data_IF_774609146005
#
_entry.id   IF_774609146005
#
_cell.length_a   1.000
_cell.length_b   1.000
_cell.length_c   1.000
_cell.angle_alpha   90.00
_cell.angle_beta   90.00
_cell.angle_gamma   90.00
#
_symmetry.space_group_name_H-M   'P 1'
#
loop_
_entity.id
_entity.type
_entity.pdbx_description
1 polymer ?
#
# COMPACT_ATOMS: atom_id res chain seq x y z
N UNK A 1 -22.21 -11.59 54.48
CA UNK A 1 -22.36 -10.23 54.09
C UNK A 1 -20.82 -9.68 54.42
N UNK A 2 -20.07 -10.10 53.28
CA UNK A 2 -18.43 -9.65 53.37
C UNK A 2 -18.20 -9.72 52.16
N UNK A 3 -18.71 -10.01 51.16
CA UNK A 3 -18.30 -10.12 49.68
C UNK A 3 -18.64 -8.91 48.82
N UNK A 4 -18.93 -8.34 48.87
CA UNK A 4 -18.75 -6.65 48.11
C UNK A 4 -17.58 -5.80 47.85
N UNK A 5 -16.79 -6.56 48.64
CA UNK A 5 -15.23 -5.43 48.51
C UNK A 5 -13.92 -6.11 48.30
N UNK A 6 -13.95 -6.78 46.52
CA UNK A 6 -12.69 -6.75 45.86
C UNK A 6 -13.01 -5.50 44.53
N UNK A 7 -12.55 -4.56 44.93
CA UNK A 7 -11.68 -3.37 44.02
C UNK A 7 -12.21 -4.14 42.39
N UNK A 8 -13.28 -2.93 42.19
CA UNK A 8 -13.36 -2.28 40.65
C UNK A 8 -11.50 -1.52 40.56
N UNK A 9 -10.60 -1.44 41.60
CA UNK A 9 -9.50 -0.94 40.47
C UNK A 9 -8.77 -1.89 39.87
N UNK A 10 -9.02 -2.83 39.79
CA UNK A 10 -7.85 -3.82 38.55
C UNK A 10 -8.85 -3.76 37.23
N UNK A 11 -10.26 -2.92 37.25
CA UNK A 11 -10.97 -3.04 35.70
C UNK A 11 -10.16 -2.12 34.96
N UNK A 12 -9.72 -1.21 35.45
CA UNK A 12 -9.00 0.24 34.97
C UNK A 12 -7.96 -0.49 34.21
N UNK A 13 -7.11 -1.25 34.25
CA UNK A 13 -6.04 -2.35 33.16
C UNK A 13 -6.91 -2.53 32.26
N UNK A 14 -6.38 -2.01 31.11
CA UNK A 14 -6.54 -2.64 29.61
C UNK A 14 -8.16 -2.24 28.93
N UNK A 15 -8.21 -1.00 27.87
CA UNK A 15 -9.20 -0.79 27.49
C UNK A 15 -8.75 -1.52 26.02
N UNK A 16 -8.50 -2.77 25.75
CA UNK A 16 -8.48 -3.33 24.40
C UNK A 16 -9.24 -4.16 24.34
N UNK A 17 -10.43 -3.71 23.08
CA UNK A 17 -11.53 -4.15 22.40
C UNK A 17 -12.74 -4.23 23.18
N UNK A 18 -13.32 -3.69 22.95
CA UNK A 18 -14.93 -3.27 23.85
C UNK A 18 -15.96 -3.99 23.27
N UNK A 19 -15.88 -5.11 21.97
CA UNK A 19 -16.30 -6.08 21.67
C UNK A 19 -16.73 -7.07 23.02
N UNK A 20 -15.43 -7.14 22.83
CA UNK A 20 -14.78 -8.56 23.96
C UNK A 20 -15.81 -8.00 25.40
N UNK A 21 -15.44 -6.83 25.83
CA UNK A 21 -15.91 -6.70 27.01
C UNK A 21 -17.50 -6.46 27.39
N UNK A 22 -18.07 -5.74 26.13
CA UNK A 22 -19.53 -5.70 26.55
C UNK A 22 -20.34 -7.22 26.33
N UNK A 23 -19.88 -8.53 25.43
CA UNK A 23 -20.16 -9.41 25.57
C UNK A 23 -19.74 -10.02 26.74
N UNK A 24 -18.63 -9.87 27.55
CA UNK A 24 -18.34 -10.64 28.24
C UNK A 24 -19.21 -9.88 29.64
N UNK A 25 -19.18 -8.80 29.79
CA UNK A 25 -19.90 -8.12 30.41
C UNK A 25 -21.69 -8.73 30.52
N UNK A 26 -22.18 -8.80 29.67
CA UNK A 26 -23.56 -9.57 29.52
C UNK A 26 -23.55 -10.90 29.28
N UNK A 27 -22.46 -11.41 29.33
CA UNK A 27 -22.25 -12.93 29.67
C UNK A 27 -21.76 -12.97 31.37
N UNK A 28 -21.79 -12.09 32.32
CA UNK A 28 -21.11 -11.64 33.43
C UNK A 28 -22.20 -11.39 34.28
N UNK A 29 -23.07 -10.43 33.82
CA UNK A 29 -24.62 -9.97 34.48
C UNK A 29 -25.98 -11.52 34.34
N UNK A 30 -25.52 -12.31 33.37
CA UNK A 30 -26.82 -13.01 32.98
C UNK A 30 -26.44 -14.22 33.61
N UNK A 31 -25.84 -14.54 34.41
CA UNK A 31 -26.24 -15.82 35.29
C UNK A 31 -25.11 -16.21 36.35
N UNK A 32 -25.09 -16.20 37.88
CA UNK A 32 -24.95 -16.95 39.08
C UNK A 32 -25.99 -18.13 38.75
N UNK A 33 -25.53 -19.87 38.58
CA UNK A 33 -25.81 -20.61 38.93
C UNK A 33 -26.17 -21.39 37.62
N UNK A 34 -25.70 -22.58 37.47
CA UNK A 34 -25.41 -23.52 36.24
C UNK A 34 -24.37 -23.95 35.21
N UNK A 35 -23.23 -24.68 35.51
CA UNK A 35 -22.30 -24.42 35.23
C UNK A 35 -21.19 -25.17 33.84
N UNK A 36 -22.32 -26.44 33.67
CA UNK A 36 -21.22 -27.61 32.99
C UNK A 36 -21.79 -27.67 31.10
N UNK A 37 -22.98 -27.49 31.14
CA UNK A 37 -24.08 -27.35 29.50
C UNK A 37 -24.14 -26.19 28.93
N UNK A 38 -23.72 -25.05 29.72
CA UNK A 38 -24.31 -23.83 29.34
C UNK A 38 -22.21 -23.09 28.59
N UNK A 39 -21.51 -23.47 29.20
CA UNK A 39 -20.21 -23.13 28.55
C UNK A 39 -19.73 -23.26 27.31
N UNK A 40 -20.30 -24.51 27.13
CA UNK A 40 -20.48 -24.98 25.24
C UNK A 40 -21.10 -23.55 24.05
N UNK A 41 -22.04 -22.89 24.59
CA UNK A 41 -23.22 -22.29 23.94
C UNK A 41 -21.93 -21.26 23.82
N UNK A 42 -21.67 -20.19 25.05
CA UNK A 42 -20.92 -19.25 25.29
C UNK A 42 -19.67 -19.30 24.29
N UNK A 43 -18.79 -20.43 24.45
CA UNK A 43 -17.47 -20.75 24.09
C UNK A 43 -17.93 -20.52 22.53
N UNK A 44 -18.81 -21.19 21.79
CA UNK A 44 -19.14 -20.91 20.44
C UNK A 44 -19.15 -19.87 19.75
N UNK A 45 -20.60 -18.63 20.63
CA UNK A 45 -20.73 -17.19 20.06
C UNK A 45 -19.24 -16.46 20.27
N UNK A 46 -18.43 -16.71 21.90
CA UNK A 46 -17.18 -15.97 21.76
C UNK A 46 -16.37 -16.37 20.37
N UNK A 47 -16.37 -17.78 20.04
CA UNK A 47 -15.57 -17.92 18.59
C UNK A 47 -16.20 -17.84 17.58
N UNK A 48 -17.36 -17.33 17.25
CA UNK A 48 -18.05 -16.80 16.13
C UNK A 48 -17.50 -15.05 16.32
N UNK A 49 -17.91 -14.31 17.17
CA UNK A 49 -17.43 -13.20 17.52
C UNK A 49 -15.93 -12.83 16.80
N UNK A 50 -14.84 -13.83 17.57
CA UNK A 50 -13.50 -13.72 17.12
C UNK A 50 -13.57 -13.87 15.81
N UNK A 51 -13.84 -14.81 15.27
CA UNK A 51 -13.96 -15.13 13.47
C UNK A 51 -14.42 -13.99 13.01
N UNK A 52 -15.58 -13.10 13.22
CA UNK A 52 -15.82 -11.92 12.73
C UNK A 52 -14.97 -10.59 12.60
N UNK A 53 -14.61 -10.65 13.80
CA UNK A 53 -13.56 -10.01 13.95
C UNK A 53 -11.89 -9.47 13.71
N UNK A 54 -12.16 -10.93 13.10
CA UNK A 54 -10.30 -11.13 12.35
C UNK A 54 -10.92 -11.36 10.87
N UNK A 55 -12.08 -11.24 10.03
CA UNK A 55 -12.07 -11.00 8.89
C UNK A 55 -12.42 -9.84 8.91
N UNK A 56 -12.58 -9.00 9.40
CA UNK A 56 -13.11 -7.68 9.22
C UNK A 56 -11.65 -6.68 8.93
N UNK A 57 -10.41 -7.19 10.30
CA UNK A 57 -9.27 -6.44 10.15
C UNK A 57 -8.96 -6.84 9.00
N UNK A 58 -8.82 -7.84 9.18
CA UNK A 58 -8.20 -8.45 7.48
C UNK A 58 -8.68 -7.79 6.09
N UNK A 59 -9.57 -7.46 5.74
CA UNK A 59 -10.63 -6.60 5.00
C UNK A 59 -10.24 -5.07 4.65
N UNK A 60 -9.88 -4.54 6.34
CA UNK A 60 -10.00 -3.41 6.02
C UNK A 60 -8.28 -3.28 5.82
N UNK A 61 -7.40 -4.24 6.00
CA UNK A 61 -5.96 -4.09 5.31
C UNK A 61 -5.80 -4.49 4.29
N UNK A 62 -6.42 -5.46 3.57
CA UNK A 62 -6.43 -5.57 2.25
C UNK A 62 -6.75 -4.43 1.48
N UNK A 63 -8.22 -3.48 2.09
CA UNK A 63 -8.95 -2.13 1.57
C UNK A 63 -7.61 -1.03 1.50
N UNK A 64 -6.86 -0.84 2.37
CA UNK A 64 -5.76 0.08 2.27
C UNK A 64 -4.46 -0.37 1.55
N UNK A 65 -3.94 -1.76 1.35
CA UNK A 65 -3.39 -2.18 0.50
C UNK A 65 -3.44 -2.32 -0.95
N UNK A 66 -4.32 -2.39 -1.50
CA UNK A 66 -4.51 -2.80 -2.72
C UNK A 66 -4.61 -1.56 -3.55
N UNK A 67 -5.05 -0.47 -3.47
CA UNK A 67 -4.62 0.98 -4.14
C UNK A 67 -3.59 0.81 -4.32
N UNK A 68 -2.87 1.49 -3.41
CA UNK A 68 -1.04 1.49 -3.88
C UNK A 68 -0.76 0.45 -4.61
N UNK A 69 -1.07 -1.00 -4.07
CA UNK A 69 0.02 -2.08 -5.01
C UNK A 69 -0.33 -1.67 -6.43
N UNK A 70 -1.89 -1.51 -6.89
CA UNK A 70 -1.74 -1.11 -8.01
C UNK A 70 -1.31 0.09 -8.76
N UNK A 71 -1.35 1.45 -8.00
CA UNK A 71 -0.50 2.16 -8.50
C UNK A 71 0.55 2.18 -8.64
N UNK A 72 1.57 1.02 -7.77
CA UNK A 72 2.86 1.02 -7.97
C UNK A 72 2.74 0.39 -8.93
N UNK A 73 2.15 -0.90 -9.22
CA UNK A 73 1.99 -1.69 -10.84
C UNK A 73 2.32 -0.77 -12.20
N UNK A 74 1.02 -0.12 -12.32
CA UNK A 74 0.66 1.19 -13.06
C UNK A 74 1.93 1.89 -13.43
N UNK A 75 2.45 2.24 -12.68
CA UNK A 75 3.80 3.70 -12.72
C UNK A 75 4.91 2.64 -13.30
N UNK A 76 4.79 1.81 -12.55
CA UNK A 76 6.45 0.82 -13.23
C UNK A 76 5.96 0.53 -14.03
N UNK A 77 4.85 0.06 -14.67
CA UNK A 77 4.59 -0.09 -16.37
C UNK A 77 4.57 0.80 -17.25
N UNK A 78 4.53 2.39 -16.87
CA UNK A 78 4.67 3.21 -17.86
C UNK A 78 6.11 3.47 -17.81
N UNK A 79 6.92 3.28 -16.51
CA UNK A 79 8.21 3.72 -16.29
C UNK A 79 9.28 2.49 -17.36
N UNK A 80 8.85 1.21 -17.46
CA UNK A 80 9.88 0.56 -18.12
C UNK A 80 9.03 0.77 -19.91
N UNK A 81 8.12 1.20 -20.11
CA UNK A 81 7.58 1.58 -21.37
C UNK A 81 8.19 2.78 -22.30
N UNK A 82 8.78 3.65 -21.12
CA UNK A 82 9.30 4.69 -21.75
C UNK A 82 10.87 3.80 -21.69
N UNK A 83 11.37 3.17 -21.00
CA UNK A 83 12.70 2.60 -20.98
C UNK A 83 13.07 1.63 -22.36
N UNK A 84 12.02 0.73 -22.57
CA UNK A 84 11.72 0.07 -23.98
C UNK A 84 11.89 1.03 -25.49
N UNK A 85 10.99 2.42 -25.22
CA UNK A 85 10.81 3.38 -26.16
C UNK A 85 12.16 3.70 -26.43
N UNK A 86 12.98 4.05 -24.76
CA UNK A 86 15.03 5.24 -25.57
C UNK A 86 15.59 3.73 -26.45
N UNK A 87 15.02 2.67 -26.08
CA UNK A 87 15.94 1.41 -26.88
C UNK A 87 15.70 1.31 -28.21
N UNK A 88 14.94 1.44 -28.40
CA UNK A 88 13.91 1.37 -30.04
C UNK A 88 14.50 2.63 -30.92
N UNK A 89 14.77 4.06 -30.04
CA UNK A 89 14.85 4.98 -30.31
C UNK A 89 16.29 5.41 -30.73
N UNK A 90 17.31 4.54 -29.67
CA UNK A 90 18.99 4.25 -29.78
C UNK A 90 19.28 3.48 -30.77
N UNK A 91 18.50 2.63 -31.17
CA UNK A 91 18.79 1.51 -32.56
C UNK A 91 17.75 1.90 -33.45
N UNK A 92 17.40 3.08 -33.53
CA UNK A 92 16.62 3.45 -34.78
C UNK A 92 17.45 3.27 -36.13
N UNK A 93 18.93 3.64 -35.82
CA UNK A 93 19.68 3.87 -36.35
C UNK A 93 20.93 2.56 -36.56
N UNK A 94 20.87 1.60 -35.99
CA UNK A 94 21.93 0.63 -35.95
C UNK A 94 22.71 -0.14 -37.10
N UNK A 95 21.24 0.29 -37.97
CA UNK A 95 21.73 -0.31 -39.81
C UNK A 95 22.05 0.27 -40.86
N UNK A 96 22.72 1.67 -40.59
CA UNK A 96 22.81 2.45 -41.49
C UNK A 96 23.81 2.23 -42.77
N UNK A 97 24.86 1.04 -42.03
CA UNK A 97 26.15 0.89 -42.71
C UNK A 97 25.99 -0.40 -43.74
N UNK A 98 24.65 -1.15 -43.37
CA UNK A 98 24.06 -2.31 -44.22
C UNK A 98 23.57 -2.41 -45.28
N UNK A 99 22.72 -1.26 -45.57
CA UNK A 99 21.60 -0.93 -46.47
C UNK A 99 22.02 0.16 -47.56
N UNK A 100 21.94 -0.67 -49.00
CA UNK A 100 22.31 -0.41 -50.07
C UNK A 100 21.48 0.91 -50.64
N UNK A 101 20.44 1.13 -50.00
CA UNK A 101 19.29 2.30 -50.46
C UNK A 101 18.95 3.01 -49.54
N UNK A 102 19.84 4.59 -49.18
CA UNK A 102 19.39 5.26 -48.28
C UNK A 102 18.05 6.35 -47.97
N UNK A 103 17.43 6.38 -49.95
CA UNK A 103 15.88 6.89 -49.14
C UNK A 103 15.26 5.84 -49.11
N UNK A 104 14.97 4.32 -49.32
CA UNK A 104 14.25 3.15 -49.12
C UNK A 104 14.74 3.20 -47.53
N UNK A 105 15.94 3.29 -46.86
CA UNK A 105 16.11 3.11 -45.61
C UNK A 105 15.68 4.25 -44.92
N UNK A 106 15.51 5.57 -44.85
CA UNK A 106 15.08 6.87 -44.42
C UNK A 106 13.95 6.96 -44.33
N UNK A 107 13.26 6.36 -45.67
CA UNK A 107 11.42 5.80 -45.41
C UNK A 107 11.13 5.04 -44.30
N UNK A 108 11.95 3.46 -44.25
CA UNK A 108 11.88 2.78 -43.16
C UNK A 108 12.06 3.54 -41.30
N UNK A 109 13.14 4.18 -41.55
CA UNK A 109 13.49 5.01 -40.12
C UNK A 109 12.22 5.78 -39.84
N UNK A 110 11.77 6.44 -41.07
CA UNK A 110 10.83 7.67 -40.54
C UNK A 110 9.42 7.04 -39.48
N UNK A 111 8.75 5.96 -40.44
CA UNK A 111 7.61 4.96 -40.02
C UNK A 111 8.17 4.48 -38.87
N UNK A 112 9.45 4.29 -38.52
CA UNK A 112 9.56 3.88 -37.26
C UNK A 112 9.44 4.72 -36.19
N UNK A 113 10.17 5.88 -36.31
CA UNK A 113 10.21 7.36 -35.25
C UNK A 113 8.39 7.29 -35.92
N UNK A 114 7.68 7.61 -36.80
CA UNK A 114 6.20 7.73 -36.39
C UNK A 114 4.98 6.80 -35.31
N UNK A 115 5.54 5.59 -35.52
CA UNK A 115 5.24 4.85 -34.27
C UNK A 115 5.70 5.18 -33.22
N UNK A 116 7.33 5.35 -33.27
CA UNK A 116 7.85 6.00 -31.65
C UNK A 116 7.30 6.91 -31.25
N UNK A 117 6.79 7.88 -32.01
CA UNK A 117 6.06 9.41 -31.66
C UNK A 117 4.68 9.19 -31.14
N UNK A 118 3.50 8.10 -31.75
CA UNK A 118 2.46 7.64 -31.46
C UNK A 118 2.27 6.53 -29.90
N UNK A 119 3.30 6.06 -29.81
CA UNK A 119 4.29 5.31 -28.51
C UNK A 119 3.99 6.32 -27.19
N UNK A 120 4.98 7.26 -27.61
CA UNK A 120 5.62 8.19 -26.87
C UNK A 120 4.59 9.40 -26.48
N UNK A 121 3.30 9.74 -27.27
CA UNK A 121 2.42 10.59 -27.08
C UNK A 121 1.33 9.61 -26.23
N UNK A 122 0.81 8.53 -26.59
CA UNK A 122 0.25 7.40 -25.73
C UNK A 122 0.88 7.45 -24.15
N UNK A 123 2.10 7.14 -23.94
CA UNK A 123 2.96 6.80 -22.58
C UNK A 123 2.59 8.77 -21.58
N UNK A 124 3.07 9.62 -22.42
CA UNK A 124 2.26 10.94 -22.16
C UNK A 124 0.69 10.94 -21.43
N UNK A 125 -0.26 10.79 -22.29
CA UNK A 125 -1.60 10.95 -21.88
C UNK A 125 -2.11 9.86 -20.77
N UNK A 126 -1.52 8.81 -21.03
CA UNK A 126 -1.35 7.70 -19.77
C UNK A 126 -0.51 8.36 -18.45
N UNK A 127 0.01 8.61 -18.71
CA UNK A 127 0.75 9.34 -17.18
C UNK A 127 0.16 10.55 -16.68
N UNK A 128 -0.54 11.33 -17.55
CA UNK A 128 -1.29 12.69 -17.02
C UNK A 128 -2.78 11.69 -16.37
N UNK A 129 -3.18 11.01 -17.27
CA UNK A 129 -4.15 10.53 -16.85
C UNK A 129 -4.15 9.83 -15.33
N UNK A 130 -3.17 8.78 -15.25
CA UNK A 130 -2.67 8.19 -13.68
C UNK A 130 -2.07 8.89 -12.50
N UNK A 131 -1.62 10.37 -12.91
CA UNK A 131 -1.65 11.40 -11.96
C UNK A 131 -3.13 12.17 -11.62
N UNK A 132 -3.85 12.66 -12.70
CA UNK A 132 -5.08 12.90 -12.54
C UNK A 132 -5.96 11.77 -11.86
N UNK A 133 -6.11 10.93 -11.21
CA UNK A 133 -7.00 9.93 -10.79
C UNK A 133 -6.28 9.61 -8.84
N UNK A 134 -4.96 9.62 -9.34
CA UNK A 134 -4.27 9.03 -8.08
C UNK A 134 -3.29 10.94 -7.41
N UNK A 135 -3.38 11.80 -7.72
CA UNK A 135 -2.61 12.94 -6.86
C UNK A 135 -3.91 12.94 -5.79
N UNK A 136 -5.05 13.24 -4.77
CA UNK A 136 -5.34 13.26 -4.38
C UNK A 136 -5.10 11.51 -3.30
N UNK A 137 -5.52 11.03 -3.57
CA UNK A 137 -4.96 9.49 -3.15
C UNK A 137 -3.45 9.66 -2.40
N UNK A 138 -2.44 10.08 -3.28
CA UNK A 138 -1.17 10.29 -3.24
C UNK A 138 -1.02 11.28 -1.89
N UNK A 139 -1.21 12.50 -1.96
CA UNK A 139 -1.22 13.41 -1.11
C UNK A 139 -2.24 12.95 0.02
N UNK A 140 -3.36 12.19 0.34
CA UNK A 140 -3.52 11.55 1.37
C UNK A 140 -3.38 10.79 1.96
N UNK A 141 -2.59 9.95 1.38
CA UNK A 141 -1.56 8.63 1.97
C UNK A 141 -0.28 9.51 2.87
N UNK A 142 0.43 10.42 1.78
CA UNK A 142 1.65 11.10 2.36
C UNK A 142 1.61 11.97 4.11
N UNK A 143 0.62 12.85 3.71
CA UNK A 143 -0.04 13.28 4.93
C UNK A 143 -0.61 12.27 6.17
N UNK A 144 -1.29 11.55 5.80
CA UNK A 144 -1.46 10.58 6.99
C UNK A 144 -0.52 9.57 7.57
N UNK A 145 0.25 9.35 6.96
CA UNK A 145 1.61 8.75 6.87
C UNK A 145 2.79 9.32 7.86
N UNK A 146 2.43 10.52 7.43
CA UNK A 146 3.51 11.65 8.46
C UNK A 146 2.47 11.14 9.84
N UNK A 147 1.51 11.49 9.75
CA UNK A 147 1.05 11.59 11.31
C UNK A 147 1.24 10.37 11.83
N UNK A 148 0.64 9.02 11.33
CA UNK A 148 0.63 8.26 12.01
C UNK A 148 2.47 7.63 12.17
N UNK A 149 3.37 7.60 11.58
CA UNK A 149 4.59 7.38 12.05
C UNK A 149 5.39 8.14 13.66
N UNK A 150 4.29 9.41 13.42
CA UNK A 150 4.90 10.52 14.74
C UNK A 150 4.06 9.69 15.88
N UNK A 151 3.05 9.21 15.52
CA UNK A 151 2.09 8.92 16.90
C UNK A 151 2.79 7.46 17.09
N UNK A 152 2.54 6.59 16.30
CA UNK A 152 3.26 4.95 16.30
C UNK A 152 4.53 5.46 17.06
N UNK A 153 5.60 6.21 16.48
CA UNK A 153 6.73 5.98 17.35
C UNK A 153 6.23 6.80 18.81
N UNK A 154 5.49 7.88 19.15
CA UNK A 154 5.25 8.06 20.58
C UNK A 154 5.10 7.10 21.61
N UNK A 155 4.37 6.52 20.73
CA UNK A 155 3.40 5.14 21.40
C UNK A 155 4.79 4.03 21.90
N UNK A 156 5.52 3.75 20.89
CA UNK A 156 6.78 3.01 20.96
C UNK A 156 7.55 2.76 21.87
N UNK A 157 7.84 4.89 22.18
CA UNK A 157 8.83 4.83 22.89
C UNK A 157 8.58 5.08 24.43
N UNK A 158 7.57 5.78 24.15
CA UNK A 158 6.85 6.19 25.98
C UNK A 158 5.71 5.33 26.37
N UNK A 159 4.88 4.45 25.29
CA UNK A 159 4.07 3.58 26.16
C UNK A 159 4.65 2.54 26.77
N UNK A 160 4.08 2.05 28.20
CA UNK A 160 4.31 0.99 28.45
C UNK A 160 3.15 -0.47 28.09
N UNK A 161 3.91 -0.57 26.70
CA UNK A 161 2.76 -1.59 25.58
C UNK A 161 3.35 -3.11 25.91
N UNK A 162 2.83 -4.15 26.29
CA UNK A 162 2.97 -5.37 25.85
C UNK A 162 3.45 -5.92 24.46
N UNK A 163 4.37 -6.82 24.73
CA UNK A 163 4.95 -7.12 23.50
C UNK A 163 4.71 -7.49 22.18
N UNK A 164 3.81 -8.26 22.32
CA UNK A 164 3.04 -8.69 20.91
C UNK A 164 2.48 -7.05 20.41
N UNK A 165 1.52 -5.96 21.27
CA UNK A 165 1.51 -4.73 20.60
C UNK A 165 2.65 -3.85 19.85
N UNK A 166 3.50 -3.94 20.66
CA UNK A 166 4.79 -3.31 20.39
C UNK A 166 5.39 -4.07 18.65
N UNK A 167 5.26 -5.30 18.37
CA UNK A 167 5.76 -5.83 17.59
C UNK A 167 5.01 -5.39 15.95
N UNK A 168 3.57 -4.98 16.52
CA UNK A 168 2.01 -4.62 15.85
C UNK A 168 2.67 -3.08 14.90
N UNK A 169 3.13 -2.44 16.24
CA UNK A 169 3.97 -1.00 15.64
C UNK A 169 4.94 -0.80 14.90
N UNK A 170 5.80 -2.13 15.26
CA UNK A 170 7.26 -2.26 14.49
C UNK A 170 6.75 -2.73 12.85
N UNK A 171 5.74 -3.45 12.66
CA UNK A 171 5.00 -4.29 11.01
C UNK A 171 4.52 -2.81 10.75
N UNK A 172 3.97 -2.01 11.40
CA UNK A 172 3.49 -0.65 10.48
C UNK A 172 4.03 0.40 9.82
N UNK A 173 5.33 0.63 11.27
CA UNK A 173 6.51 1.52 10.74
C UNK A 173 7.15 1.25 9.09
N UNK A 174 8.01 -0.30 9.82
CA UNK A 174 8.39 -0.95 8.85
C UNK A 174 7.47 -0.93 7.30
N UNK A 175 6.30 -1.22 7.17
CA UNK A 175 5.61 -1.34 5.95
C UNK A 175 5.40 0.17 5.52
N UNK A 176 4.81 1.22 6.07
CA UNK A 176 5.08 2.61 5.71
C UNK A 176 6.71 3.30 5.54
N UNK A 177 7.30 2.71 5.92
CA UNK A 177 8.72 3.00 5.36
C UNK A 177 9.38 2.36 4.63
N UNK A 178 8.56 1.44 3.92
CA UNK A 178 8.78 0.57 2.87
C UNK A 178 7.82 0.97 1.77
N UNK A 179 6.80 0.90 2.02
CA UNK A 179 6.05 1.71 0.74
C UNK A 179 6.57 3.13 0.56
N UNK A 180 7.14 4.00 1.40
CA UNK A 180 7.53 5.33 1.06
C UNK A 180 8.90 4.92 -0.05
N UNK A 181 9.91 4.70 0.56
CA UNK A 181 10.99 4.03 -0.33
C UNK A 181 10.82 3.84 -1.48
N UNK A 182 9.91 2.52 -1.81
CA UNK A 182 9.64 1.85 -3.04
C UNK A 182 8.63 2.75 -4.16
N UNK A 183 7.68 3.91 -3.57
CA UNK A 183 6.74 4.63 -4.21
C UNK A 183 7.82 5.84 -5.04
N UNK A 184 8.62 6.33 -3.87
CA UNK A 184 9.69 7.22 -4.39
C UNK A 184 10.31 7.17 -5.27
N UNK A 185 10.78 5.61 -5.10
CA UNK A 185 11.80 5.14 -6.26
C UNK A 185 10.92 5.14 -7.70
N UNK A 186 9.66 4.38 -7.75
CA UNK A 186 8.98 3.84 -8.90
C UNK A 186 9.06 5.37 -9.53
N UNK A 187 8.27 6.63 -8.38
CA UNK A 187 8.08 7.70 -9.07
C UNK A 187 9.12 8.63 -9.68
N UNK A 188 10.35 8.49 -9.28
CA UNK A 188 11.28 8.69 -9.66
C UNK A 188 11.93 8.48 -10.94
N UNK A 189 11.90 6.56 -10.83
CA UNK A 189 11.90 6.42 -12.65
C UNK A 189 11.49 6.63 -13.70
N UNK A 190 9.96 7.21 -13.32
CA UNK A 190 9.01 7.66 -14.11
C UNK A 190 9.91 9.27 -14.45
N UNK A 191 10.04 10.25 -13.49
CA UNK A 191 10.97 11.13 -14.31
C UNK A 191 11.96 11.02 -15.15
N UNK A 192 12.76 10.09 -14.32
CA UNK A 192 14.52 9.65 -15.70
C UNK A 192 13.82 9.25 -16.35
N UNK A 193 13.27 8.05 -16.71
CA UNK A 193 13.30 7.52 -17.65
C UNK A 193 12.43 8.16 -19.09
N UNK A 194 11.43 9.25 -18.08
CA UNK A 194 10.67 10.24 -19.65
C UNK A 194 11.54 11.13 -20.19
N UNK A 195 12.34 11.78 -19.16
CA UNK A 195 13.43 12.70 -19.21
C UNK A 195 14.45 12.05 -20.37
N UNK A 196 14.94 10.68 -20.12
CA UNK A 196 16.06 10.07 -20.92
C UNK A 196 15.59 9.76 -22.13
N UNK A 197 14.37 9.65 -22.56
CA UNK A 197 13.86 10.26 -24.05
C UNK A 197 14.36 10.88 -25.02
N UNK A 198 14.78 11.80 -24.42
CA UNK A 198 15.21 13.15 -25.37
C UNK A 198 17.09 12.78 -25.39
N UNK A 199 18.03 12.40 -24.38
CA UNK A 199 19.22 11.78 -24.36
C UNK A 199 19.37 10.67 -25.44
N UNK A 200 18.57 9.47 -25.62
CA UNK A 200 18.24 8.90 -26.38
C UNK A 200 18.44 9.29 -28.16
N UNK A 201 17.61 10.47 -27.94
CA UNK A 201 17.29 10.90 -29.27
C UNK A 201 18.29 11.68 -29.80
N UNK A 202 19.33 12.22 -29.33
CA UNK A 202 20.36 13.05 -29.18
C UNK A 202 21.20 12.37 -29.28
N UNK A 203 22.10 11.24 -28.55
CA UNK A 203 22.94 10.04 -28.68
C UNK A 203 22.45 9.32 -30.21
N UNK A 204 21.55 9.22 -30.65
CA UNK A 204 21.64 8.69 -32.08
C UNK A 204 22.37 9.79 -33.25
N UNK A 205 22.06 8.96 -34.50
CA UNK A 205 23.09 9.24 -35.70
C UNK A 205 22.00 9.54 -36.62
N UNK A 206 21.67 11.11 -36.06
CA UNK A 206 20.42 11.89 -36.63
C UNK A 206 21.27 13.12 -37.62
N UNK A 207 21.97 13.41 -37.37
CA UNK A 207 23.43 14.75 -38.23
C UNK A 207 23.98 13.88 -39.44
N UNK A 208 23.84 12.56 -39.43
CA UNK A 208 24.45 11.66 -40.66
C UNK A 208 23.13 11.74 -41.33
N UNK A 209 21.46 11.83 -41.27
CA UNK A 209 20.63 11.75 -42.27
C UNK A 209 20.93 12.69 -43.68
N UNK A 210 20.34 12.00 -44.79
CA UNK A 210 20.79 12.99 -45.76
C UNK A 210 20.01 14.16 -45.68
N UNK A 211 19.76 15.18 -46.64
CA UNK A 211 19.36 16.52 -46.54
C UNK A 211 18.10 17.07 -47.71
N UNK A 212 17.71 15.69 -47.91
CA UNK A 212 16.27 15.32 -48.31
C UNK A 212 15.21 15.84 -47.99
N UNK A 213 14.01 15.77 -48.33
CA UNK A 213 12.54 16.32 -47.37
C UNK A 213 12.33 15.42 -46.44
N UNK A 214 12.72 14.12 -46.70
CA UNK A 214 12.20 13.19 -45.29
C UNK A 214 13.05 13.31 -44.17
N UNK A 215 14.58 13.29 -44.66
CA UNK A 215 15.40 14.03 -43.43
C UNK A 215 15.42 15.21 -42.84
N UNK A 216 14.99 16.28 -43.55
CA UNK A 216 14.65 17.26 -43.00
C UNK A 216 13.00 17.42 -42.14
N UNK A 217 12.42 16.66 -42.60
CA UNK A 217 10.73 16.55 -41.73
C UNK A 217 11.60 15.23 -40.29
N UNK A 218 12.48 14.65 -40.52
CA UNK A 218 12.75 13.70 -39.48
C UNK A 218 13.60 14.47 -38.44
N UNK A 219 14.36 15.11 -39.18
CA UNK A 219 15.18 16.71 -37.81
C UNK A 219 13.87 16.82 -37.33
N UNK A 220 12.83 17.40 -37.88
CA UNK A 220 12.51 18.71 -37.41
C UNK A 220 11.38 17.94 -36.21
N UNK A 221 10.92 16.74 -36.62
CA UNK A 221 10.04 16.29 -35.34
C UNK A 221 10.95 15.29 -34.11
N UNK A 222 12.24 15.27 -34.35
CA UNK A 222 13.01 14.38 -33.43
C UNK A 222 13.26 15.73 -32.40
N UNK A 223 13.58 17.33 -33.24
CA UNK A 223 13.57 18.02 -32.05
C UNK A 223 12.31 18.51 -31.42
N UNK A 224 11.22 18.34 -31.91
CA UNK A 224 9.60 18.18 -31.44
C UNK A 224 10.03 17.37 -30.44
N UNK A 225 10.02 16.51 -30.40
CA UNK A 225 10.10 14.99 -29.32
C UNK A 225 11.04 15.00 -27.94
N UNK A 226 12.37 16.00 -28.44
CA UNK A 226 13.43 16.28 -27.77
C UNK A 226 12.79 17.39 -26.78
N UNK A 227 12.50 18.87 -27.30
CA UNK A 227 11.85 19.28 -26.46
C UNK A 227 10.71 19.63 -25.73
N UNK A 228 9.77 18.30 -26.29
CA UNK A 228 8.86 17.75 -25.19
C UNK A 228 9.10 16.46 -24.15
N UNK A 229 10.41 16.27 -24.38
CA UNK A 229 10.66 15.23 -23.20
C UNK A 229 11.67 15.92 -22.58
N UNK A 230 12.26 17.35 -22.59
CA UNK A 230 12.74 17.86 -21.54
C UNK A 230 11.69 18.52 -20.53
N UNK A 231 10.37 17.86 -20.05
CA UNK A 231 9.28 17.87 -19.86
C UNK A 231 8.81 16.68 -19.08
N UNK A 232 9.55 16.23 -18.03
CA UNK A 232 9.25 14.86 -17.58
C UNK A 232 7.84 14.88 -16.98
N UNK A 233 8.01 12.99 -17.39
CA UNK A 233 6.35 13.00 -16.63
C UNK A 233 6.52 12.76 -15.26
N UNK A 234 5.87 12.70 -14.36
CA UNK A 234 6.04 12.90 -13.37
C UNK A 234 4.59 12.59 -12.26
N UNK A 235 4.35 12.26 -11.17
CA UNK A 235 3.44 12.03 -10.45
C UNK A 235 3.40 13.20 -9.30
N UNK A 236 1.98 13.73 -9.08
CA UNK A 236 2.44 14.91 -7.53
C UNK A 236 1.26 14.75 -7.22
N UNK A 237 1.60 15.15 -5.50
CA UNK A 237 1.02 15.21 -4.34
C UNK A 237 0.26 16.55 -4.35
N UNK A 238 -1.46 16.12 -4.82
CA UNK A 238 -2.39 16.91 -5.27
C UNK A 238 -1.84 18.47 -5.79
N UNK A 239 -0.99 18.30 -6.92
CA UNK A 239 -0.07 19.52 -7.26
C UNK A 239 0.77 20.66 -6.56
N UNK A 240 1.09 20.39 -5.68
CA UNK A 240 2.18 20.70 -4.48
C UNK A 240 3.46 20.74 -4.78
N UNK A 241 3.26 19.37 -4.83
CA UNK A 241 5.11 19.02 -5.62
C UNK A 241 5.04 18.17 -6.31
N UNK A 242 6.32 17.22 -6.92
CA UNK A 242 6.51 16.14 -7.51
C UNK A 242 7.09 14.88 -6.98
N UNK A 243 6.43 13.94 -6.51
CA UNK A 243 6.95 12.44 -5.62
C UNK A 243 8.14 12.46 -6.14
N UNK A 244 9.26 12.84 -6.01
CA UNK A 244 10.66 12.35 -6.02
C UNK A 244 11.48 11.49 -4.93
N UNK A 245 12.93 10.74 -5.45
CA UNK A 245 13.00 10.22 -4.46
C UNK A 245 13.46 10.97 -3.50
N UNK A 246 14.24 12.65 -3.63
CA UNK A 246 14.45 13.44 -3.05
C UNK A 246 14.06 14.05 -1.72
N UNK A 247 12.18 13.85 -2.21
CA UNK A 247 11.16 14.55 -1.02
C UNK A 247 10.89 13.19 -0.15
N UNK A 248 11.48 12.32 0.14
CA UNK A 248 11.97 11.02 0.92
C UNK A 248 13.19 11.12 1.70
N UNK A 249 14.30 11.71 1.05
CA UNK A 249 15.41 12.03 1.99
C UNK A 249 16.28 12.90 1.37
N UNK A 250 16.98 14.27 1.87
CA UNK A 250 18.47 14.29 1.26
C UNK A 250 19.51 13.80 1.86
N UNK A 251 19.40 12.69 2.19
CA UNK A 251 20.92 11.65 2.78
C UNK A 251 20.93 10.45 2.61
N UNK A 252 19.80 9.74 3.14
CA UNK A 252 19.64 8.22 3.33
C UNK A 252 19.66 7.39 2.11
N UNK A 253 19.50 7.55 0.85
CA UNK A 253 19.19 6.88 -0.52
C UNK A 253 19.90 6.35 -1.10
N UNK A 254 21.40 7.03 -1.21
CA UNK A 254 22.82 6.35 -1.57
C UNK A 254 23.19 4.84 -1.50
N UNK A 255 22.93 4.90 0.49
CA UNK A 255 23.25 3.41 0.92
C UNK A 255 21.78 2.85 0.65
N UNK A 256 20.31 3.13 0.16
CA UNK A 256 19.61 1.96 0.30
C UNK A 256 19.51 1.39 -1.36
N UNK A 257 19.95 2.30 -2.42
CA UNK A 257 19.94 2.35 -4.05
C UNK A 257 21.08 1.31 -3.93
N UNK A 258 22.62 1.76 -3.04
CA UNK A 258 23.38 0.65 -3.29
C UNK A 258 22.85 -0.65 -2.72
N UNK A 259 22.47 -0.70 -1.37
CA UNK A 259 21.78 -2.01 -1.09
C UNK A 259 20.76 -2.79 -1.48
N UNK A 260 19.71 -2.12 -2.62
CA UNK A 260 18.96 -2.35 -3.49
C UNK A 260 19.78 -2.93 -4.32
N UNK A 261 20.53 -2.34 -4.98
CA UNK A 261 21.66 -2.87 -6.09
C UNK A 261 21.99 -4.43 -5.39
N UNK A 262 22.71 -3.91 -4.93
CA UNK A 262 23.67 -5.41 -3.89
C UNK A 262 22.62 -6.38 -3.75
N UNK A 263 21.55 -6.44 -2.86
CA UNK A 263 20.73 -7.19 -2.67
C UNK A 263 20.21 -7.94 -3.74
N UNK A 264 19.74 -6.82 -4.70
CA UNK A 264 19.58 -7.88 -6.10
C UNK A 264 20.46 -8.39 -6.64
N UNK A 265 22.22 -8.57 -6.64
CA UNK A 265 23.12 -9.50 -6.83
C UNK A 265 22.95 -10.25 -6.00
N UNK A 266 23.20 -9.89 -4.55
CA UNK A 266 23.13 -11.30 -3.35
C UNK A 266 22.16 -12.35 -3.25
N UNK A 267 20.94 -12.07 -3.73
CA UNK A 267 19.55 -12.58 -3.58
C UNK A 267 19.85 -13.64 -4.71
N UNK A 268 20.62 -14.04 -5.76
CA UNK A 268 21.72 -13.85 -6.72
C UNK A 268 22.32 -15.42 -6.11
N UNK A 269 22.61 -15.26 -5.20
CA UNK A 269 23.42 -15.96 -4.68
C UNK A 269 23.35 -16.79 -3.28
N UNK A 270 22.19 -16.84 -2.65
CA UNK A 270 21.91 -16.90 -1.12
C UNK A 270 20.65 -17.91 -0.63
N UNK A 271 19.55 -18.00 -1.98
CA UNK A 271 18.69 -18.17 -1.17
C UNK A 271 18.18 -19.40 -2.32
N UNK A 272 17.37 -20.67 -1.69
CA UNK A 272 17.16 -21.86 -2.14
C UNK A 272 16.01 -21.58 -3.78
N UNK A 273 16.46 -22.09 -4.82
CA UNK A 273 15.96 -22.04 -6.25
C UNK A 273 14.36 -22.49 -6.59
N UNK A 274 13.67 -22.71 -5.37
CA UNK A 274 12.69 -23.08 -5.07
C UNK A 274 11.78 -22.12 -5.13
N UNK A 275 11.68 -20.60 -4.25
CA UNK A 275 11.61 -19.60 -3.99
C UNK A 275 11.27 -18.41 -5.18
N UNK A 276 12.80 -18.65 -5.94
CA UNK A 276 12.99 -17.53 -7.13
C UNK A 276 12.29 -18.04 -8.31
N UNK A 277 12.33 -19.35 -8.33
CA UNK A 277 11.44 -20.25 -9.19
C UNK A 277 9.97 -19.70 -9.24
N UNK A 278 9.50 -19.51 -8.24
CA UNK A 278 7.92 -19.69 -7.58
C UNK A 278 7.88 -17.90 -8.34
N UNK A 279 8.78 -17.20 -8.03
CA UNK A 279 8.59 -15.47 -8.71
C UNK A 279 9.01 -15.07 -10.33
N UNK A 280 10.23 -16.10 -10.73
CA UNK A 280 10.26 -15.71 -11.96
C UNK A 280 9.10 -15.69 -13.00
N UNK A 281 8.33 -16.83 -13.19
CA UNK A 281 7.62 -16.69 -14.45
C UNK A 281 5.93 -16.98 -14.44
N UNK A 282 5.39 -15.94 -13.53
CA UNK A 282 4.54 -15.22 -13.60
C UNK A 282 4.18 -13.85 -12.96
N UNK A 283 2.93 -13.25 -13.60
CA UNK A 283 2.67 -12.03 -13.13
C UNK A 283 2.11 -12.00 -12.01
N UNK A 284 2.69 -12.12 -11.16
CA UNK A 284 2.51 -12.53 -9.52
C UNK A 284 1.96 -11.02 -9.02
N UNK A 285 2.83 -10.13 -8.58
CA UNK A 285 2.52 -8.55 -8.49
C UNK A 285 0.63 -8.18 -9.44
N UNK A 286 0.54 -8.20 -10.46
CA UNK A 286 -0.61 -8.07 -10.93
C UNK A 286 -1.64 -8.93 -10.64
N UNK A 287 -1.17 -10.24 -10.34
CA UNK A 287 -1.72 -10.50 -9.75
C UNK A 287 -3.05 -10.94 -8.60
N UNK A 288 -1.76 -10.55 -8.00
CA UNK A 288 -2.07 -10.46 -6.17
C UNK A 288 -2.99 -8.42 -6.41
N UNK A 289 -1.96 -7.97 -7.53
CA UNK A 289 -2.69 -6.45 -7.55
C UNK A 289 -4.05 -6.56 -7.64
N UNK A 290 -5.03 -7.45 -8.84
CA UNK A 290 -6.10 -7.65 -8.82
C UNK A 290 -6.56 -8.28 -7.85
N UNK A 291 -6.22 -9.17 -7.29
CA UNK A 291 -6.97 -10.20 -6.22
C UNK A 291 -7.12 -8.96 -5.64
N UNK A 292 -6.95 -8.15 -4.61
CA UNK A 292 -6.74 -7.56 -3.76
C UNK A 292 -8.26 -6.34 -3.89
N UNK A 293 -8.15 -5.55 -5.18
CA UNK A 293 -8.86 -4.92 -5.80
C UNK A 293 -10.55 -5.20 -6.36
N UNK A 294 -10.08 -6.61 -6.44
CA UNK A 294 -11.41 -7.58 -6.38
C UNK A 294 -12.11 -8.13 -5.52
N UNK A 295 -11.37 -7.91 -3.77
CA UNK A 295 -11.88 -8.05 -2.89
C UNK A 295 -13.05 -7.03 -2.34
N UNK A 296 -12.02 -5.52 -2.49
CA UNK A 296 -12.71 -4.15 -2.27
C UNK A 296 -13.69 -4.52 -2.89
N UNK A 297 -13.78 -4.53 -4.21
CA UNK A 297 -14.56 -4.49 -5.11
C UNK A 297 -14.57 -3.70 -5.92
N UNK A 298 -13.18 -2.51 -6.25
CA UNK A 298 -12.81 -1.52 -7.50
C UNK A 298 -12.16 -2.31 -8.30
N UNK A 299 -12.84 -3.37 -9.25
CA UNK A 299 -12.14 -4.32 -10.39
C UNK A 299 -13.07 -4.38 -11.26
N UNK A 300 -12.29 -4.71 -12.68
CA UNK A 300 -12.60 -4.61 -13.98
C UNK A 300 -13.75 -5.99 -13.37
N UNK A 301 -14.87 -6.12 -14.09
CA UNK A 301 -16.19 -6.95 -14.30
C UNK A 301 -16.11 -7.41 -15.56
N UNK A 302 -16.17 -9.13 -16.10
CA UNK A 302 -16.72 -9.51 -17.49
C UNK A 302 -18.02 -9.21 -17.96
N UNK A 303 -18.40 -9.70 -16.77
CA UNK A 303 -19.96 -10.06 -17.20
C UNK A 303 -20.80 -8.90 -15.88
N UNK A 304 -22.52 -9.39 -16.32
CA UNK A 304 -23.22 -8.82 -15.80
C UNK A 304 -22.87 -9.23 -14.13
N UNK A 305 -23.33 -10.45 -14.43
CA UNK A 305 -22.83 -11.12 -12.93
C UNK A 305 -21.78 -11.03 -11.91
N UNK A 306 -20.57 -10.61 -12.65
CA UNK A 306 -19.16 -10.06 -12.11
C UNK A 306 -19.63 -8.73 -11.82
N UNK A 307 -20.36 -7.92 -12.20
CA UNK A 307 -20.51 -6.47 -12.24
C UNK A 307 -21.40 -6.79 -10.57
N UNK A 308 -22.70 -7.53 -10.70
CA UNK A 308 -23.30 -7.45 -9.47
C UNK A 308 -22.21 -7.85 -8.04
N UNK A 309 -21.57 -8.84 -8.45
CA UNK A 309 -20.31 -9.68 -7.28
C UNK A 309 -19.72 -8.46 -6.74
N UNK A 310 -18.48 -7.62 -7.83
CA UNK A 310 -18.24 -6.27 -7.43
C UNK A 310 -18.69 -5.17 -6.70
N UNK A 311 -20.16 -5.33 -6.79
CA UNK A 311 -21.07 -3.96 -6.23
C UNK A 311 -21.58 -4.54 -4.88
N UNK A 312 -21.68 -5.97 -4.73
CA UNK A 312 -21.81 -6.09 -3.10
C UNK A 312 -20.91 -6.44 -2.85
N UNK A 313 -19.46 -6.55 -3.39
CA UNK A 313 -17.97 -6.09 -2.33
C UNK A 313 -18.04 -4.97 -2.14
N UNK A 314 -18.34 -3.99 -2.97
CA UNK A 314 -18.13 -2.42 -2.71
C UNK A 314 -18.72 -1.85 -1.55
N UNK A 315 -19.67 -2.29 -1.32
CA UNK A 315 -21.08 -2.39 -0.66
C UNK A 315 -20.86 -2.79 0.93
N UNK A 316 -20.15 -4.04 0.79
CA UNK A 316 -19.75 -4.68 1.77
C UNK A 316 -18.72 -4.18 2.36
N UNK A 317 -17.50 -3.85 1.64
CA UNK A 317 -16.51 -2.42 2.15
C UNK A 317 -16.57 -1.28 2.47
N UNK A 318 -17.61 -0.70 2.26
CA UNK A 318 -18.39 0.70 2.63
C UNK A 318 -19.16 0.41 4.10
N UNK A 319 -19.77 -0.82 4.34
CA UNK A 319 -20.58 -1.18 5.54
C UNK A 319 -19.27 -1.44 6.63
N UNK A 320 -18.45 -2.17 6.03
CA UNK A 320 -17.61 -2.68 7.12
C UNK A 320 -16.65 -1.40 7.75
N UNK A 321 -16.11 -0.47 7.01
CA UNK A 321 -16.35 1.37 7.38
C UNK A 321 -16.50 1.90 7.85
N UNK A 322 -17.52 1.91 7.47
CA UNK A 322 -19.13 2.72 8.46
C UNK A 322 -19.06 1.94 9.82
N UNK A 323 -19.00 0.58 10.13
CA UNK A 323 -19.01 0.37 11.54
C UNK A 323 -17.62 0.46 11.64
N UNK A 324 -16.63 0.26 11.37
CA UNK A 324 -15.61 0.75 12.17
C UNK A 324 -15.44 2.07 12.46
N UNK A 325 -15.94 2.63 11.75
CA UNK A 325 -15.70 4.39 12.10
C UNK A 325 -16.93 4.53 13.65
N UNK A 326 -17.95 3.88 13.63
CA UNK A 326 -18.70 4.28 14.42
C UNK A 326 -18.64 3.53 15.73
N UNK A 327 -17.72 2.00 15.64
CA UNK A 327 -16.90 1.73 17.15
C UNK A 327 -16.14 2.73 17.08
N UNK A 328 -14.57 3.01 16.23
CA UNK A 328 -13.64 4.03 16.95
C UNK A 328 -14.22 5.31 17.56
N UNK A 329 -15.27 5.59 16.83
CA UNK A 329 -16.24 6.75 17.41
C UNK A 329 -16.57 7.21 18.80
N UNK A 330 -17.02 5.75 19.35
CA UNK A 330 -18.02 5.39 20.85
C UNK A 330 -16.72 5.04 21.50
N UNK A 331 -15.48 4.87 20.74
CA UNK A 331 -14.33 4.36 21.62
C UNK A 331 -13.61 5.32 22.28
N UNK A 332 -13.41 6.27 21.29
CA UNK A 332 -13.28 7.86 21.69
C UNK A 332 -14.11 8.45 22.61
N UNK A 333 -15.34 8.33 22.53
CA UNK A 333 -16.48 9.20 23.07
C UNK A 333 -16.06 8.59 24.87
N UNK A 334 -15.96 7.48 24.53
CA UNK A 334 -15.73 7.22 26.14
C UNK A 334 -14.45 7.26 27.27
N UNK A 335 -13.32 6.84 26.12
CA UNK A 335 -12.45 7.68 26.86
C UNK A 335 -11.72 9.17 27.02
N UNK A 336 -12.11 10.06 25.88
CA UNK A 336 -12.04 11.66 26.15
C UNK A 336 -12.59 11.88 27.77
N UNK A 337 -13.49 10.96 28.41
CA UNK A 337 -13.68 12.29 29.48
C UNK A 337 -12.69 11.92 30.70
N UNK A 338 -12.24 10.40 30.32
CA UNK A 338 -10.90 10.60 31.55
C UNK A 338 -9.64 11.55 30.76
N UNK A 339 -9.22 11.60 29.17
CA UNK A 339 -8.56 12.29 28.76
C UNK A 339 -8.47 14.23 29.59
N UNK A 340 -9.27 14.20 29.57
CA UNK A 340 -9.67 15.76 30.02
C UNK A 340 -9.27 15.44 31.52
N UNK A 341 -9.47 14.93 31.78
CA UNK A 341 -9.05 14.86 33.79
C UNK A 341 -7.77 14.64 33.60
N UNK A 342 -7.03 14.58 32.74
CA UNK A 342 -5.20 13.99 32.80
C UNK A 342 -4.96 15.99 33.16
N UNK A 343 -5.30 16.53 32.13
CA UNK A 343 -5.24 17.82 32.24
C UNK A 343 -5.34 19.11 33.41
N UNK A 344 -6.63 18.35 34.33
CA UNK A 344 -6.96 19.34 35.37
C UNK A 344 -5.90 19.17 36.22
N UNK A 345 -5.35 20.39 37.02
CA UNK A 345 -4.33 20.33 37.87
C UNK A 345 -4.44 19.20 39.03
N UNK A 346 -5.75 18.75 39.63
CA UNK A 346 -5.63 18.33 40.56
C UNK A 346 -5.39 16.73 40.46
N UNK A 347 -4.83 16.41 39.15
CA UNK A 347 -4.99 14.66 38.64
C UNK A 347 -3.29 14.84 39.04
N UNK A 348 -2.24 15.82 38.95
CA UNK A 348 -1.04 15.29 38.68
C UNK A 348 -0.37 15.34 40.18
N UNK A 349 -0.82 15.16 41.12
CA UNK A 349 -1.08 15.63 42.91
C UNK A 349 -0.78 13.84 43.36
N UNK A 350 -1.17 13.20 42.55
CA UNK A 350 -1.51 11.66 42.90
C UNK A 350 -1.12 10.56 42.05
N UNK A 351 0.43 10.20 42.60
CA UNK A 351 0.80 8.65 41.77
C UNK A 351 0.41 8.12 41.37
N UNK A 352 -0.43 7.13 41.68
CA UNK A 352 -1.43 5.88 40.94
C UNK A 352 -2.64 6.77 40.02
N UNK A 353 -3.43 7.84 40.16
CA UNK A 353 -3.88 8.68 38.90
C UNK A 353 -2.60 9.04 37.80
N UNK A 354 -1.64 9.20 37.97
CA UNK A 354 -0.96 9.69 36.95
C UNK A 354 -0.43 8.50 36.33
N UNK A 355 -0.29 7.46 37.11
CA UNK A 355 -0.39 6.47 35.99
C UNK A 355 -1.47 5.72 35.23
N UNK A 356 -2.16 5.83 35.73
CA UNK A 356 -3.71 5.02 35.27
C UNK A 356 -4.05 6.56 33.81
N UNK A 357 -4.34 7.40 34.13
CA UNK A 357 -3.83 8.61 33.29
C UNK A 357 -3.25 8.83 32.23
N UNK A 358 -1.85 8.31 32.58
CA UNK A 358 -1.23 8.41 31.34
C UNK A 358 -1.33 6.98 30.29
N UNK A 359 -2.07 6.19 30.66
CA UNK A 359 -2.78 4.72 29.85
C UNK A 359 -3.63 5.50 28.96
N UNK A 360 -4.75 6.25 29.69
CA UNK A 360 -5.51 6.69 28.98
C UNK A 360 -5.34 7.50 27.78
N UNK A 361 -4.49 8.62 28.27
CA UNK A 361 -3.67 9.09 26.95
C UNK A 361 -2.91 8.12 25.94
N UNK A 362 -2.23 6.80 26.22
CA UNK A 362 -1.88 6.36 25.00
C UNK A 362 -3.29 5.51 24.21
N UNK A 363 -4.33 5.12 24.80
CA UNK A 363 -5.33 4.68 24.66
C UNK A 363 -6.07 5.52 23.65
N UNK A 364 -6.21 6.83 24.01
CA UNK A 364 -6.96 7.91 22.57
C UNK A 364 -5.77 8.04 21.82
N UNK A 365 -4.60 8.33 21.89
CA UNK A 365 -3.75 8.20 20.56
C UNK A 365 -3.96 7.20 19.70
N UNK A 366 -4.22 6.05 20.59
CA UNK A 366 -4.10 4.82 19.73
C UNK A 366 -5.76 4.86 18.92
N UNK A 367 -6.52 4.86 19.56
CA UNK A 367 -7.93 5.02 18.72
C UNK A 367 -7.58 5.78 17.88
N UNK A 368 -7.32 7.25 17.94
CA UNK A 368 -6.74 8.45 17.20
C UNK A 368 -6.48 7.70 15.25
N UNK A 369 -5.25 7.18 16.31
CA UNK A 369 -4.37 6.51 14.49
C UNK A 369 -5.66 5.22 13.94
N UNK A 370 -5.99 4.68 14.60
CA UNK A 370 -7.09 4.02 14.37
C UNK A 370 -8.08 4.73 13.28
N UNK A 371 -8.26 5.74 13.57
CA UNK A 371 -9.49 6.56 13.34
C UNK A 371 -8.69 7.34 11.17
N UNK A 372 -7.72 7.71 12.16
CA UNK A 372 -7.12 8.10 10.39
C UNK A 372 -6.46 7.26 9.72
N UNK A 373 -6.44 6.09 10.16
CA UNK A 373 -6.08 4.53 9.19
C UNK A 373 -7.73 4.36 8.42
N UNK A 374 -8.97 4.28 9.29
CA UNK A 374 -10.44 4.05 8.44
C UNK A 374 -10.36 5.04 7.71
N UNK A 375 -10.16 6.20 8.19
CA UNK A 375 -10.46 7.56 7.35
C UNK A 375 -9.67 7.51 5.82
N UNK A 376 -8.41 7.38 5.99
CA UNK A 376 -7.24 7.36 4.65
C UNK A 376 -8.29 6.08 3.41
N UNK A 377 -8.43 4.90 4.06
CA UNK A 377 -8.94 4.30 3.55
C UNK A 377 -10.51 4.45 2.94
N UNK A 378 -11.17 5.47 3.58
CA UNK A 378 -12.37 5.33 3.23
C UNK A 378 -12.47 6.38 1.88
N UNK A 379 -11.41 7.76 2.12
CA UNK A 379 -11.13 8.70 1.31
C UNK A 379 -10.59 7.86 -0.06
N UNK A 380 -9.64 7.19 -0.14
CA UNK A 380 -9.16 6.00 -0.94
C UNK A 380 -9.78 5.41 -1.98
N UNK A 381 -10.98 4.91 -1.34
CA UNK A 381 -11.98 4.46 -2.18
C UNK A 381 -13.25 5.27 -2.31
N UNK A 382 -13.42 6.14 -1.93
CA UNK A 382 -14.20 6.95 -2.32
C UNK A 382 -13.86 7.83 -3.58
N UNK A 383 -12.35 8.11 -3.87
CA UNK A 383 -11.95 8.73 -4.66
C UNK A 383 -11.83 8.01 -6.17
N UNK A 384 -11.45 7.02 -5.87
CA UNK A 384 -11.30 6.36 -6.75
C UNK A 384 -12.77 5.90 -7.44
N UNK A 385 -13.59 5.45 -6.96
CA UNK A 385 -14.82 5.33 -7.15
C UNK A 385 -15.45 6.33 -7.76
N UNK A 386 -14.98 7.72 -7.61
CA UNK A 386 -15.48 8.72 -8.42
C UNK A 386 -14.84 9.04 -9.75
N UNK A 387 -13.41 8.54 -9.74
CA UNK A 387 -12.41 8.26 -11.02
C UNK A 387 -12.89 6.76 -11.74
N UNK A 388 -13.91 5.89 -11.31
CA UNK A 388 -13.68 4.39 -11.70
C UNK A 388 -13.45 4.40 -13.16
N UNK A 389 -14.24 5.71 -13.75
CA UNK A 389 -14.33 4.90 -15.38
C UNK A 389 -13.06 5.19 -16.33
N UNK A 390 -12.34 6.43 -15.73
CA UNK A 390 -10.96 6.62 -16.37
C UNK A 390 -9.99 5.36 -15.82
N UNK A 391 -10.33 5.70 -14.26
CA UNK A 391 -9.43 3.89 -13.61
C UNK A 391 -9.49 2.43 -14.70
N UNK A 392 -10.92 2.51 -15.12
CA UNK A 392 -10.92 1.67 -15.54
C UNK A 392 -10.40 1.52 -17.51
N UNK A 393 -10.59 2.45 -17.70
CA UNK A 393 -10.42 2.86 -19.05
C UNK A 393 -8.21 2.86 -18.81
N UNK A 394 -7.90 3.09 -18.24
CA UNK A 394 -6.37 2.97 -17.69
C UNK A 394 -5.98 1.40 -17.28
N UNK A 395 -6.37 0.55 -16.91
CA UNK A 395 -6.47 -0.76 -16.96
C UNK A 395 -6.37 -1.52 -18.31
N UNK A 396 -7.45 -1.61 -18.80
CA UNK A 396 -8.30 -1.65 -20.17
C UNK A 396 -7.06 -1.44 -21.19
N UNK A 397 -6.07 -0.34 -20.85
CA UNK A 397 -5.43 0.24 -22.03
C UNK A 397 -3.62 -0.66 -21.64
N UNK A 398 -3.71 -0.80 -20.12
CA UNK A 398 -2.30 -1.06 -19.69
C UNK A 398 -2.40 -2.94 -20.27
N UNK A 399 -3.94 -3.66 -19.85
CA UNK A 399 -3.59 -4.74 -20.61
C UNK A 399 -3.71 -5.03 -22.28
N UNK A 400 -4.16 -4.13 -22.53
CA UNK A 400 -4.00 -4.67 -23.86
C UNK A 400 -2.34 -3.93 -24.80
N UNK A 401 -2.23 -2.68 -24.21
CA UNK A 401 -0.80 -2.86 -24.53
C UNK A 401 0.40 -2.64 -23.66
N UNK A 402 0.81 -2.92 -22.86
CA UNK A 402 1.49 -3.20 -21.86
C UNK A 402 1.72 -4.87 -21.54
N UNK A 403 0.67 -5.36 -21.72
CA UNK A 403 0.94 -7.10 -21.09
C UNK A 403 0.89 -7.81 -22.16
N UNK A 404 1.64 -7.58 -23.45
CA UNK A 404 1.35 -8.22 -24.83
C UNK A 404 3.02 -9.04 -23.96
N UNK A 405 2.97 -10.25 -25.02
CA UNK A 405 3.93 -11.19 -24.90
C UNK A 405 5.38 -10.28 -25.76
N UNK A 406 6.60 -10.41 -24.96
CA UNK A 406 7.59 -9.84 -25.57
C UNK A 406 8.26 -10.97 -26.42
N UNK A 407 9.45 -10.59 -27.35
CA UNK A 407 10.29 -11.69 -28.16
C UNK A 407 11.67 -11.08 -27.90
N UNK A 408 11.58 -9.97 -28.28
CA UNK A 408 12.77 -9.27 -28.22
C UNK A 408 14.06 -9.71 -26.87
N UNK A 409 15.13 -10.22 -26.86
CA UNK A 409 15.97 -9.97 -25.90
C UNK A 409 16.23 -9.37 -24.85
N UNK A 410 16.27 -8.02 -25.22
CA UNK A 410 16.69 -7.08 -24.60
C UNK A 410 15.38 -6.63 -24.23
N UNK A 411 13.92 -6.36 -24.51
CA UNK A 411 12.66 -5.96 -23.99
C UNK A 411 12.61 -7.29 -22.82
N UNK A 412 12.80 -8.51 -22.87
CA UNK A 412 12.43 -9.53 -22.22
C UNK A 412 13.21 -8.93 -20.81
N UNK A 413 14.60 -8.97 -20.87
CA UNK A 413 15.46 -8.35 -20.05
C UNK A 413 15.00 -7.16 -19.22
N UNK A 414 14.40 -5.83 -19.87
CA UNK A 414 13.94 -5.06 -19.33
C UNK A 414 12.28 -5.78 -18.27
N UNK A 415 11.58 -6.19 -19.18
CA UNK A 415 10.46 -6.45 -18.66
C UNK A 415 10.81 -7.45 -17.26
N UNK A 416 12.01 -8.37 -17.43
CA UNK A 416 12.17 -9.54 -16.04
C UNK A 416 12.56 -8.62 -14.87
N UNK A 417 13.50 -7.94 -15.02
CA UNK A 417 13.87 -6.94 -13.97
C UNK A 417 13.15 -5.72 -13.33
N UNK A 418 11.75 -5.37 -14.32
CA UNK A 418 11.05 -4.62 -13.62
C UNK A 418 9.77 -5.60 -12.75
N UNK A 419 9.76 -6.74 -13.45
CA UNK A 419 8.75 -7.56 -12.72
C UNK A 419 9.16 -8.42 -11.15
N UNK A 420 10.44 -8.24 -11.31
CA UNK A 420 11.16 -8.90 -9.85
C UNK A 420 11.09 -7.42 -8.94
N UNK A 421 11.38 -6.32 -9.42
CA UNK A 421 11.21 -5.33 -8.38
C UNK A 421 9.80 -5.16 -8.11
N UNK A 422 8.83 -4.90 -9.38
CA UNK A 422 7.44 -4.81 -8.66
C UNK A 422 7.04 -6.03 -7.65
N UNK A 423 7.33 -7.29 -7.78
CA UNK A 423 7.14 -8.82 -7.14
C UNK A 423 7.69 -8.35 -5.38
N UNK A 424 9.14 -8.18 -4.90
CA UNK A 424 9.57 -7.43 -4.01
C UNK A 424 8.08 -6.52 -3.40
N UNK A 425 8.54 -5.28 -3.86
CA UNK A 425 8.01 -4.27 -3.61
C UNK A 425 6.30 -5.04 -2.95
N UNK A 426 5.61 -5.53 -3.85
CA UNK A 426 4.00 -6.07 -3.26
C UNK A 426 4.29 -7.30 -2.31
N UNK A 427 5.16 -8.57 -2.19
CA UNK A 427 5.26 -9.24 -1.27
C UNK A 427 5.50 -8.84 0.16
N UNK A 428 6.64 -7.32 -0.02
CA UNK A 428 6.84 -6.92 1.30
C UNK A 428 6.06 -6.21 1.89
N UNK A 429 5.26 -5.42 0.74
CA UNK A 429 3.91 -4.54 1.41
C UNK A 429 3.07 -5.36 2.48
N UNK A 430 2.66 -6.88 1.47
CA UNK A 430 1.60 -7.48 2.09
C UNK A 430 1.91 -8.51 3.12
N UNK A 431 3.59 -8.44 3.39
CA UNK A 431 4.14 -9.21 4.25
C UNK A 431 4.11 -7.80 5.55
N UNK A 432 4.39 -6.94 5.57
CA UNK A 432 3.97 -5.95 6.58
C UNK A 432 2.87 -5.70 7.04
N UNK A 433 1.58 -5.37 5.85
CA UNK A 433 0.42 -5.47 6.26
C UNK A 433 -0.35 -6.50 7.12
N UNK A 434 0.40 -7.60 6.84
CA UNK A 434 0.19 -9.35 7.32
C UNK A 434 0.43 -9.25 9.10
N UNK A 435 1.64 -8.72 8.72
CA UNK A 435 2.29 -8.99 10.57
C UNK A 435 1.49 -7.88 11.26
N UNK A 436 1.42 -6.73 10.44
CA UNK A 436 0.84 -5.86 11.30
C UNK A 436 -1.52 -6.39 11.94
N UNK A 437 -1.69 -6.88 10.77
CA UNK A 437 -3.07 -7.75 11.13
C UNK A 437 -2.94 -8.78 12.08
N UNK A 438 -1.77 -9.58 11.99
CA UNK A 438 -1.65 -10.22 12.89
C UNK A 438 -1.10 -9.86 14.28
N UNK A 439 -0.45 -8.77 14.40
CA UNK A 439 -0.57 -8.32 15.80
C UNK A 439 -1.76 -8.15 16.50
N UNK A 440 -2.74 -7.31 15.88
CA UNK A 440 -4.54 -7.11 16.41
C UNK A 440 -5.07 -7.95 16.50
N UNK A 441 -4.59 -9.15 16.30
CA UNK A 441 -5.33 -10.41 16.49
C UNK A 441 -4.94 -11.62 17.68
N UNK A 442 -3.62 -11.41 18.06
CA UNK A 442 -2.68 -12.50 18.58
C UNK A 442 -3.00 -10.92 20.06
N UNK A 443 -3.01 -10.17 20.17
CA UNK A 443 -3.62 -8.95 21.62
C UNK A 443 -4.28 -9.54 22.05
N UNK A 444 -5.61 -10.03 21.52
CA UNK A 444 -6.84 -10.51 22.34
C UNK A 444 -6.94 -12.00 22.59
N UNK A 445 -6.06 -12.84 22.17
CA UNK A 445 -5.82 -14.10 22.48
C UNK A 445 -5.20 -14.17 23.50
N UNK A 446 -4.16 -13.57 23.73
CA UNK A 446 -3.26 -13.59 24.97
C UNK A 446 -4.06 -13.12 25.86
N UNK A 447 -4.63 -12.28 26.21
CA UNK A 447 -5.40 -11.46 27.36
C UNK A 447 -6.76 -12.31 27.54
N UNK A 448 -7.00 -13.30 26.61
CA UNK A 448 -8.00 -14.61 26.84
C UNK A 448 -7.69 -15.23 27.62
N UNK A 449 -6.04 -16.11 27.14
CA UNK A 449 -5.81 -17.13 27.75
C UNK A 449 -4.67 -16.79 29.02
N UNK A 450 -4.28 -15.61 29.42
CA UNK A 450 -4.40 -14.75 30.78
C UNK A 450 -5.73 -15.27 31.79
N UNK A 451 -6.74 -14.80 31.31
CA UNK A 451 -8.15 -14.79 31.94
C UNK A 451 -8.53 -16.40 32.00
N UNK A 452 -8.50 -17.33 31.46
CA UNK A 452 -8.83 -18.72 31.55
C UNK A 452 -7.37 -19.19 32.28
N UNK A 453 -6.46 -18.69 32.67
CA UNK A 453 -5.18 -19.27 33.15
C UNK A 453 -5.20 -18.31 34.81
N UNK A 454 -6.13 -17.89 35.00
CA UNK A 454 -6.17 -17.18 36.81
C UNK A 454 -7.52 -18.06 36.54
N UNK A 455 -8.61 -18.07 35.77
CA UNK A 455 -9.98 -18.39 36.42
C UNK A 455 -10.01 -20.04 37.14
N UNK A 456 -9.03 -20.47 35.93
CA UNK A 456 -8.17 -22.38 36.38
C UNK A 456 -7.46 -22.02 38.21
N UNK A 457 -6.61 -21.05 37.88
CA UNK A 457 -5.88 -20.85 39.00
C UNK A 457 -7.38 -20.75 40.61
N UNK A 458 -7.97 -19.85 40.39
CA UNK A 458 -9.31 -20.02 41.23
C UNK A 458 -9.90 -21.32 41.80
N UNK A 459 -10.61 -21.59 40.29
CA UNK A 459 -10.96 -22.80 40.49
C UNK A 459 -10.28 -24.14 41.46
N UNK A 460 -8.95 -24.32 40.98
CA UNK A 460 -8.18 -24.83 41.69
C UNK A 460 -7.71 -24.67 43.42
N UNK A 461 -7.89 -23.03 43.62
CA UNK A 461 -7.78 -22.91 45.05
C UNK A 461 -9.14 -22.62 45.58
N UNK A 462 -10.52 -23.12 45.08
CA UNK A 462 -11.39 -23.70 45.97
C UNK A 462 -11.73 -25.11 45.86
N UNK A 463 -11.19 -26.06 45.62
CA UNK A 463 -11.27 -27.31 45.84
C UNK A 463 -9.93 -27.66 47.06
#
# INVERSE_FOLDING_TARGET
>A
MHFAIIRESNLCHFSYIPSLKEMMAFLYLNNITGFTTFGNTITRHVSQSLSSSVLAVQHIGVSFVGPENVLCVLNLHVVYQFRMLQNTLLNLWSDIDKETDIVAYSNKCYEILKKCIQKHQSLIEYSAKLEDIFTLPILSTMVIFSVLMCFDTYEMILGDIPTGTRLTFVFHMLGIFFYIIFFTYICHGLVEESSNISMALYSGWWTILPMNESGKMMRKDMNIIMMKSMRPCHLTAGGFFPVIMETSTTESIEYVGDVLQENAHHLSSDYSTSIMHVLHNRNVSIIWASFLMKIVGLWLAADQNEQCRRDFALIYTLGALFISICIALRDIYHTWGNFSEYWSKDSLKIPQKKQANLQTNFDCVFISCNILYVMVVFLKIGILYRHKIEFFNLLMFTQKNFWRPYHDPQEILIVTECKKICNVCVVLLIFCAQGSCAGYMITPLIDLMKRFLLFSEYREKRI
#
